data_IF_113637519820
#
_entry.id   IF_113637519820
#
_cell.length_a   1.000
_cell.length_b   1.000
_cell.length_c   1.000
_cell.angle_alpha   90.00
_cell.angle_beta   90.00
_cell.angle_gamma   90.00
#
_symmetry.space_group_name_H-M   'P 1'
#
loop_
_entity.id
_entity.type
_entity.pdbx_description
1 polymer ?
#
# COMPACT_ATOMS: atom_id res chain seq x y z
N UNK A 1 -5.43 7.88 7.52
CA UNK A 1 -5.52 6.56 6.70
C UNK A 1 -5.46 5.34 7.94
N UNK A 2 -6.66 4.26 7.89
CA UNK A 2 -6.42 3.24 8.63
C UNK A 2 -5.61 2.26 8.63
N UNK A 3 -4.36 2.55 7.29
CA UNK A 3 -3.74 1.35 7.38
C UNK A 3 -2.33 1.39 7.38
N UNK A 4 -1.51 0.88 8.00
CA UNK A 4 0.33 1.86 8.20
C UNK A 4 0.99 1.64 6.46
N UNK A 5 0.48 0.38 5.60
CA UNK A 5 1.00 0.84 4.53
C UNK A 5 -0.03 0.59 3.04
N UNK A 6 -0.44 2.32 3.28
CA UNK A 6 -1.94 2.53 2.06
C UNK A 6 -1.13 2.27 0.82
N UNK A 7 -0.53 2.35 0.17
CA UNK A 7 0.73 1.61 -1.02
C UNK A 7 0.50 0.54 -1.36
N UNK A 8 0.97 -0.04 -0.63
CA UNK A 8 1.80 -1.45 -1.07
C UNK A 8 0.62 -2.37 -0.59
N UNK A 9 -0.38 -2.28 0.25
CA UNK A 9 -1.78 -2.64 0.61
C UNK A 9 -2.38 -2.61 -0.74
N UNK A 10 -2.24 -1.14 -1.42
CA UNK A 10 -3.37 -1.31 -2.89
C UNK A 10 -2.22 -2.58 -3.95
N UNK A 11 -1.04 -2.73 -3.92
CA UNK A 11 -0.91 -3.39 -5.64
C UNK A 11 -0.24 -4.51 -4.52
N UNK A 12 -0.79 -5.43 -3.44
CA UNK A 12 -0.50 -6.31 -2.83
C UNK A 12 -1.31 -7.85 -3.82
N UNK A 13 -1.97 -7.39 -4.15
CA UNK A 13 -3.26 -7.98 -5.22
C UNK A 13 -2.37 -8.78 -6.82
N UNK A 14 -1.74 -7.22 -6.99
CA UNK A 14 -0.93 -7.15 -8.36
C UNK A 14 0.17 -8.23 -8.02
N UNK A 15 0.94 -8.13 -6.70
CA UNK A 15 2.02 -8.56 -6.76
C UNK A 15 1.95 -10.02 -6.40
N UNK A 16 1.02 -10.40 -5.82
CA UNK A 16 0.48 -11.57 -5.51
C UNK A 16 0.69 -12.33 -6.61
N UNK A 17 -0.36 -12.35 -7.80
CA UNK A 17 -0.54 -13.00 -8.91
C UNK A 17 0.67 -12.75 -9.63
N UNK A 18 1.55 -11.85 -9.58
CA UNK A 18 3.03 -11.66 -10.24
C UNK A 18 3.98 -12.35 -10.09
N UNK A 19 3.70 -12.67 -8.63
CA UNK A 19 5.10 -13.70 -7.65
C UNK A 19 4.69 -14.91 -8.47
N UNK A 20 3.19 -15.70 -8.66
CA UNK A 20 2.90 -17.02 -9.11
C UNK A 20 3.44 -17.32 -10.85
N UNK A 21 3.59 -16.58 -11.29
CA UNK A 21 4.19 -16.49 -13.09
C UNK A 21 5.31 -16.03 -13.44
N UNK A 22 6.43 -15.76 -11.68
CA UNK A 22 7.35 -15.07 -12.26
C UNK A 22 8.89 -17.25 -12.60
N UNK A 23 9.01 -16.30 -13.24
CA UNK A 23 10.22 -17.13 -14.15
C UNK A 23 9.46 -17.71 -15.09
N UNK A 24 8.16 -18.43 -15.65
CA UNK A 24 7.18 -18.84 -16.15
C UNK A 24 6.94 -17.97 -17.90
N UNK A 25 7.22 -16.50 -17.57
CA UNK A 25 7.03 -16.17 -18.86
C UNK A 25 8.51 -15.03 -19.26
N UNK A 26 8.54 -14.86 -20.75
CA UNK A 26 9.15 -13.82 -21.39
C UNK A 26 8.86 -12.41 -20.80
N UNK A 27 10.04 -11.63 -20.90
CA UNK A 27 9.99 -10.07 -20.59
C UNK A 27 8.65 -9.35 -20.84
N UNK A 28 8.39 -9.75 -22.17
CA UNK A 28 7.55 -9.08 -22.94
C UNK A 28 6.21 -9.34 -22.67
N UNK A 29 5.86 -10.68 -22.46
CA UNK A 29 4.85 -11.29 -21.50
C UNK A 29 4.35 -10.80 -20.15
N UNK A 30 5.42 -10.97 -19.72
CA UNK A 30 5.42 -10.10 -17.90
C UNK A 30 4.72 -8.58 -17.83
N UNK A 31 5.38 -8.00 -19.21
CA UNK A 31 5.01 -6.30 -18.94
C UNK A 31 3.25 -5.99 -19.06
N UNK A 32 2.63 -7.12 -20.63
CA UNK A 32 1.90 -7.10 -20.71
C UNK A 32 0.69 -7.95 -19.91
N UNK A 33 0.65 -9.09 -18.83
CA UNK A 33 0.20 -9.42 -18.03
C UNK A 33 0.39 -8.42 -16.83
N UNK A 34 1.46 -7.54 -16.79
CA UNK A 34 1.28 -6.77 -14.94
C UNK A 34 0.38 -5.82 -15.54
N UNK A 35 0.46 -4.85 -16.57
CA UNK A 35 -0.44 -3.99 -17.32
C UNK A 35 -1.99 -4.28 -17.18
N UNK A 36 -2.29 -5.40 -17.77
CA UNK A 36 -3.52 -6.19 -17.50
C UNK A 36 -4.22 -6.40 -15.76
N UNK A 37 -3.32 -7.04 -15.09
CA UNK A 37 -3.76 -6.58 -13.64
C UNK A 37 -3.22 -5.61 -12.88
N UNK A 38 -2.71 -4.85 -13.17
CA UNK A 38 -3.05 -3.17 -12.60
C UNK A 38 -4.30 -2.28 -13.15
N UNK A 39 -5.11 -2.44 -14.47
CA UNK A 39 -5.90 -2.58 -15.00
C UNK A 39 -7.16 -2.95 -14.47
N UNK A 40 -6.69 -4.35 -14.07
CA UNK A 40 -8.06 -4.59 -13.70
C UNK A 40 -8.29 -4.35 -12.06
N UNK A 41 -7.09 -4.25 -11.35
CA UNK A 41 -7.09 -3.70 -9.88
C UNK A 41 -7.56 -2.55 -9.91
N UNK A 42 -7.19 -1.60 -10.23
CA UNK A 42 -7.75 -0.48 -10.65
C UNK A 42 -9.15 -0.04 -10.75
N UNK A 43 -9.77 -0.77 -10.65
CA UNK A 43 -11.49 -0.46 -10.64
C UNK A 43 -11.64 -0.51 -8.71
N UNK A 44 -11.00 -1.59 -8.17
CA UNK A 44 -11.33 -1.60 -6.82
C UNK A 44 -10.84 -0.73 -5.93
N UNK A 45 -9.81 -0.14 -6.33
CA UNK A 45 -9.19 0.81 -5.44
C UNK A 45 -9.61 2.13 -4.80
N UNK A 46 -9.24 2.32 -3.90
CA UNK A 46 -10.15 3.40 -2.79
C UNK A 46 -9.16 4.91 -3.11
N UNK A 47 -9.83 6.12 -3.43
CA UNK A 47 -9.02 7.62 -3.37
C UNK A 47 -8.82 7.22 -1.87
N UNK A 48 -7.39 7.43 -1.92
CA UNK A 48 -6.65 7.90 -0.54
C UNK A 48 -7.39 9.96 -0.42
N UNK A 49 -8.23 9.17 1.04
CA UNK A 49 -9.20 10.53 1.85
C UNK A 49 -8.44 11.20 2.50
N UNK A 50 -6.94 11.34 2.42
CA UNK A 50 -5.48 12.91 3.23
C UNK A 50 -4.28 12.53 2.10
N UNK A 51 -4.85 13.09 0.62
CA UNK A 51 -3.43 12.99 -0.37
C UNK A 51 -2.27 14.07 0.31
N UNK A 52 -2.63 14.82 1.35
CA UNK A 52 -1.61 15.87 1.93
C UNK A 52 -0.57 15.37 2.93
N UNK A 53 -1.35 13.83 3.19
CA UNK A 53 0.05 12.98 4.05
C UNK A 53 0.74 12.04 3.30
N UNK A 54 0.36 12.05 1.98
CA UNK A 54 0.94 11.24 1.10
C UNK A 54 2.34 11.07 0.77
N UNK A 55 2.79 12.62 0.79
CA UNK A 55 4.77 13.11 1.16
C UNK A 55 5.20 12.42 2.15
N UNK A 56 4.55 12.42 3.07
CA UNK A 56 5.42 11.73 4.46
C UNK A 56 5.01 10.66 4.16
N UNK A 57 4.38 9.89 3.39
CA UNK A 57 4.21 8.18 3.29
C UNK A 57 5.56 8.25 2.07
N UNK A 58 6.06 9.09 1.29
CA UNK A 58 6.96 8.55 0.40
C UNK A 58 8.41 9.27 1.02
N UNK A 59 8.05 10.03 2.29
CA UNK A 59 9.47 9.85 3.21
C UNK A 59 9.44 8.83 3.88
N UNK A 60 8.40 7.67 4.32
CA UNK A 60 8.96 6.61 4.86
C UNK A 60 8.41 7.00 5.98
N UNK A 61 7.57 7.91 6.61
CA UNK A 61 7.17 8.04 7.79
C UNK A 61 5.83 7.12 7.64
N UNK A 62 5.92 5.86 9.04
CA UNK A 62 5.30 5.12 9.39
C UNK A 62 3.58 5.72 10.02
N UNK A 63 2.80 5.21 9.67
CA UNK A 63 0.97 5.76 10.14
C UNK A 63 0.76 4.65 10.87
N UNK A 64 0.54 4.84 12.14
CA UNK A 64 -0.88 4.12 12.82
C UNK A 64 -2.14 4.62 12.69
N UNK A 65 -3.13 4.06 12.15
CA UNK A 65 -4.29 4.20 12.77
C UNK A 65 -4.85 5.58 11.90
N UNK A 66 -3.78 6.49 11.18
CA UNK A 66 -3.76 7.70 10.61
C UNK A 66 -3.25 8.89 11.07
N UNK A 67 -2.26 8.47 11.83
CA UNK A 67 -1.34 9.37 13.16
C UNK A 67 -0.21 8.82 12.35
N UNK A 68 1.14 9.58 12.46
CA UNK A 68 2.23 9.77 11.93
C UNK A 68 2.88 8.87 13.38
N UNK A 69 3.43 8.01 13.43
CA UNK A 69 4.44 7.48 14.56
C UNK A 69 5.75 8.07 14.52
N UNK A 70 5.96 9.27 14.92
CA UNK A 70 7.42 9.92 15.16
C UNK A 70 7.61 8.87 16.90
N UNK A 71 8.96 8.89 16.64
CA UNK A 71 9.88 7.63 18.12
C UNK A 71 9.39 8.59 19.09
N UNK A 72 8.96 9.67 19.44
CA UNK A 72 8.82 10.62 20.46
C UNK A 72 7.62 11.10 21.33
N UNK A 73 6.42 10.25 20.94
CA UNK A 73 5.64 9.96 21.88
C UNK A 73 5.18 8.61 22.56
N UNK A 74 4.67 9.16 23.97
CA UNK A 74 5.36 7.52 24.79
C UNK A 74 3.32 7.06 24.54
N UNK A 75 3.88 5.45 24.88
CA UNK A 75 2.70 4.29 25.33
C UNK A 75 1.04 5.46 25.33
N UNK A 76 0.17 5.07 24.40
CA UNK A 76 -1.21 5.20 24.64
C UNK A 76 -2.13 4.40 26.09
N UNK A 77 -1.57 5.32 26.90
CA UNK A 77 -2.35 4.84 28.18
C UNK A 77 -3.49 4.17 27.70
N UNK A 78 -3.94 3.08 28.19
CA UNK A 78 -5.32 2.69 28.33
C UNK A 78 -6.56 3.14 28.85
N UNK A 79 -7.25 4.07 28.38
CA UNK A 79 -8.37 5.01 29.11
C UNK A 79 -9.29 3.86 29.58
N UNK A 80 -9.43 3.98 31.33
CA UNK A 80 -10.18 3.63 31.81
C UNK A 80 -11.80 3.85 31.62
N UNK A 81 -12.57 2.77 31.60
CA UNK A 81 -14.06 2.53 32.00
C UNK A 81 -14.72 0.87 31.98
#
# INVERSE_FOLDING_TARGET
>A
MRTTNPIESTFATVRHRTTRTRNCVSRATFLGLAFKLIESAEKSWRRIRAPEKVASLLQGVPFKDGLPVTDSTPAQQPLAA
#
